data_IF_070163473092
#
_entry.id   IF_070163473092
#
_cell.length_a   1.000
_cell.length_b   1.000
_cell.length_c   1.000
_cell.angle_alpha   90.00
_cell.angle_beta   90.00
_cell.angle_gamma   90.00
#
_symmetry.space_group_name_H-M   'P 1'
#
loop_
_entity.id
_entity.type
_entity.pdbx_description
1 polymer ?
#
# COMPACT_ATOMS: atom_id res chain seq x y z
N UNK A 1 -23.70 2.67 11.78
CA UNK A 1 -22.63 3.05 11.89
C UNK A 1 -22.20 4.54 11.10
N UNK A 2 -21.81 5.45 11.23
CA UNK A 2 -21.02 6.40 10.32
C UNK A 2 -20.00 5.78 9.46
N UNK A 3 -20.16 5.81 8.14
CA UNK A 3 -18.48 5.23 7.29
C UNK A 3 -17.66 6.63 7.71
N UNK A 4 -16.39 6.55 7.69
CA UNK A 4 -15.52 7.09 7.60
C UNK A 4 -15.21 8.25 6.65
N UNK A 5 -15.22 9.41 6.91
CA UNK A 5 -15.19 10.25 5.95
C UNK A 5 -13.89 10.75 5.23
N UNK A 6 -13.77 11.10 4.18
CA UNK A 6 -12.65 11.32 3.47
C UNK A 6 -11.96 12.77 3.70
N UNK A 7 -11.33 13.49 4.06
CA UNK A 7 -10.26 14.63 3.98
C UNK A 7 -9.34 14.64 3.52
N UNK A 8 -9.50 16.18 2.52
CA UNK A 8 -8.91 16.40 1.80
C UNK A 8 -7.48 17.17 2.33
N UNK A 9 -6.18 16.85 2.25
CA UNK A 9 -5.39 17.78 3.21
C UNK A 9 -4.52 18.99 1.91
N UNK A 10 -4.98 20.31 2.23
CA UNK A 10 -4.74 21.11 1.50
C UNK A 10 -3.03 21.98 2.03
N UNK A 11 -2.21 22.06 0.94
CA UNK A 11 -1.39 22.01 1.55
C UNK A 11 -0.21 22.63 0.47
N UNK A 12 -1.00 23.80 -0.77
CA UNK A 12 -0.96 25.18 -1.76
C UNK A 12 -0.40 26.34 -0.89
N UNK A 13 0.37 26.81 -1.41
CA UNK A 13 0.77 27.98 -0.82
C UNK A 13 -0.02 29.27 -0.68
N UNK A 14 -1.39 29.20 -1.64
CA UNK A 14 -1.91 30.62 -1.88
C UNK A 14 -3.56 29.79 -1.72
N UNK A 15 -4.51 30.39 -0.74
CA UNK A 15 -5.91 29.81 -0.92
C UNK A 15 -6.33 29.54 -2.45
N UNK A 16 -6.13 30.35 -3.42
CA UNK A 16 -6.40 29.72 -4.62
C UNK A 16 -6.22 28.58 -5.16
N UNK A 17 -4.63 27.93 -5.01
CA UNK A 17 -4.09 27.00 -5.14
C UNK A 17 -4.86 25.64 -4.36
N UNK A 18 -4.95 26.06 -3.52
CA UNK A 18 -6.21 24.86 -2.23
C UNK A 18 -7.67 24.82 -3.37
N UNK A 19 -7.83 26.31 -2.95
CA UNK A 19 -9.58 25.42 -4.01
C UNK A 19 -9.72 24.72 -5.19
N UNK A 20 -8.46 25.30 -6.29
CA UNK A 20 -8.05 24.43 -7.38
C UNK A 20 -7.75 22.87 -7.23
N UNK A 21 -7.13 22.46 -6.18
CA UNK A 21 -6.96 21.51 -5.89
C UNK A 21 -8.19 20.77 -5.31
N UNK A 22 -9.08 21.44 -4.17
CA UNK A 22 -10.47 21.00 -4.19
C UNK A 22 -11.25 20.99 -4.56
N UNK A 23 -11.58 21.47 -5.67
CA UNK A 23 -12.31 21.84 -6.83
C UNK A 23 -12.40 20.46 -8.24
N UNK A 24 -10.66 19.99 -8.41
CA UNK A 24 -10.50 18.83 -8.93
C UNK A 24 -11.11 17.18 -7.99
N UNK A 25 -10.98 17.68 -6.90
CA UNK A 25 -11.55 16.20 -6.16
C UNK A 25 -12.43 16.60 -5.40
N UNK A 26 -13.82 17.18 -5.60
CA UNK A 26 -15.13 17.89 -4.41
C UNK A 26 -16.04 16.54 -5.04
N UNK A 27 -16.09 15.92 -5.89
CA UNK A 27 -16.86 14.84 -6.13
C UNK A 27 -16.16 13.74 -5.32
N UNK A 28 -15.20 13.55 -4.62
CA UNK A 28 -14.56 12.30 -4.26
C UNK A 28 -14.27 12.47 -2.66
N UNK A 29 -14.40 13.39 -1.75
CA UNK A 29 -14.25 14.10 -0.43
C UNK A 29 -15.09 14.75 0.28
N UNK A 30 -14.93 14.32 1.49
CA UNK A 30 -16.16 14.68 2.38
C UNK A 30 -16.26 16.21 2.64
N UNK A 31 -14.66 16.41 3.14
CA UNK A 31 -14.22 17.68 3.75
C UNK A 31 -12.74 17.94 3.65
N UNK A 32 -12.32 19.34 3.64
CA UNK A 32 -11.21 19.60 3.13
C UNK A 32 -10.07 20.38 4.62
N UNK A 33 -8.95 20.05 5.02
CA UNK A 33 -8.19 20.40 5.70
C UNK A 33 -7.52 21.31 5.32
N UNK A 34 -7.23 22.85 5.61
CA UNK A 34 -6.75 24.14 4.94
C UNK A 34 -5.61 23.81 5.77
N UNK A 35 -4.45 23.11 5.54
CA UNK A 35 -2.90 23.53 6.29
C UNK A 35 -2.58 25.19 6.40
N UNK A 36 -2.49 26.20 7.15
CA UNK A 36 -2.31 27.23 7.14
C UNK A 36 -0.96 27.15 7.67
N UNK A 37 -0.31 26.51 7.69
CA UNK A 37 1.11 26.42 7.89
C UNK A 37 2.26 26.30 6.41
N UNK A 38 1.73 25.87 5.52
CA UNK A 38 1.73 25.96 4.32
C UNK A 38 1.34 27.29 3.37
N UNK A 39 0.58 28.15 3.83
CA UNK A 39 0.31 29.24 3.13
C UNK A 39 1.59 30.54 3.40
N UNK A 40 1.82 30.85 2.29
CA UNK A 40 2.32 32.50 2.09
C UNK A 40 2.02 33.68 3.39
N UNK A 41 2.68 34.14 4.81
CA UNK A 41 2.58 35.05 5.07
C UNK A 41 1.31 35.87 5.02
N UNK A 42 1.15 36.27 3.71
CA UNK A 42 0.30 37.50 3.27
C UNK A 42 -1.20 36.66 3.38
N UNK A 43 -1.29 35.10 2.44
CA UNK A 43 -2.57 34.75 2.55
C UNK A 43 -3.02 34.16 3.60
N UNK A 44 -2.48 33.99 4.75
CA UNK A 44 -2.48 33.96 6.29
C UNK A 44 -3.78 34.69 6.95
N UNK A 45 -3.73 36.11 6.14
CA UNK A 45 -4.71 37.32 6.33
C UNK A 45 -6.43 36.63 5.55
N UNK A 46 -6.16 35.95 4.81
CA UNK A 46 -7.39 35.40 3.97
C UNK A 46 -8.35 34.01 4.62
N UNK A 47 -7.76 33.15 5.79
CA UNK A 47 -8.16 32.54 5.71
C UNK A 47 -9.34 32.32 6.26
N UNK A 48 -10.08 33.32 6.75
CA UNK A 48 -11.27 33.27 7.09
C UNK A 48 -12.19 32.95 6.82
N UNK A 49 -12.32 33.90 5.38
CA UNK A 49 -13.28 33.86 4.13
C UNK A 49 -12.94 32.05 3.22
N UNK A 50 -12.26 30.77 3.69
CA UNK A 50 -12.16 30.15 3.23
C UNK A 50 -13.10 29.08 3.07
N UNK A 51 -13.48 28.76 4.34
CA UNK A 51 -14.97 27.96 4.21
C UNK A 51 -15.94 28.26 3.71
N UNK A 52 -16.07 29.55 3.04
CA UNK A 52 -17.20 29.83 2.51
C UNK A 52 -17.39 29.10 0.98
N UNK A 53 -15.67 30.02 0.43
CA UNK A 53 -15.11 29.74 -0.82
C UNK A 53 -15.00 27.88 -0.85
N UNK A 54 -15.11 27.28 0.04
CA UNK A 54 -14.49 25.49 -0.44
C UNK A 54 -15.85 25.18 -0.38
N UNK A 55 -17.17 25.54 -0.14
CA UNK A 55 -18.27 25.33 0.12
C UNK A 55 -18.24 23.92 0.47
N UNK A 56 -17.69 22.87 1.31
CA UNK A 56 -17.68 22.28 2.08
C UNK A 56 -17.36 22.05 3.34
N UNK A 57 -17.39 20.93 4.36
CA UNK A 57 -16.74 21.21 5.84
C UNK A 57 -15.09 21.21 6.00
N UNK A 58 -14.94 22.16 6.28
CA UNK A 58 -13.40 22.62 6.33
C UNK A 58 -12.27 22.40 7.84
N UNK A 59 -11.73 21.73 8.23
CA UNK A 59 -10.75 21.82 9.03
C UNK A 59 -9.51 23.08 9.05
N UNK A 60 -9.59 23.83 9.84
CA UNK A 60 -8.23 24.94 10.34
C UNK A 60 -7.39 24.36 10.91
N UNK A 61 -5.98 24.50 10.86
CA UNK A 61 -4.87 23.38 10.82
C UNK A 61 -3.60 24.49 10.03
N UNK A 62 -3.12 24.51 12.57
CA UNK A 62 -1.53 25.58 12.16
C UNK A 62 -0.70 24.53 12.87
N UNK A 63 -0.05 24.20 11.84
CA UNK A 63 0.65 22.99 12.67
C UNK A 63 2.08 23.13 12.25
N UNK A 64 2.60 22.69 13.73
CA UNK A 64 4.13 23.18 14.03
C UNK A 64 4.87 22.47 13.63
N UNK A 65 6.46 23.11 13.74
CA UNK A 65 7.42 22.01 12.78
C UNK A 65 7.49 20.87 13.74
N UNK A 66 7.90 20.89 14.81
CA UNK A 66 7.83 19.43 15.40
C UNK A 66 6.69 18.33 15.40
N UNK A 67 6.15 19.03 14.92
CA UNK A 67 4.43 18.00 14.78
C UNK A 67 3.51 17.52 13.41
N UNK A 68 5.32 17.74 12.86
CA UNK A 68 4.90 17.66 11.33
C UNK A 68 4.48 18.89 10.67
N UNK A 69 4.30 20.15 10.75
CA UNK A 69 4.32 20.96 10.14
C UNK A 69 5.22 21.73 9.39
N UNK A 70 4.77 22.70 8.81
CA UNK A 70 5.77 24.24 8.69
C UNK A 70 6.02 25.11 9.15
N UNK A 71 4.60 25.50 10.17
CA UNK A 71 4.59 26.93 11.53
C UNK A 71 6.26 26.72 12.36
N UNK A 72 6.53 27.97 12.53
CA UNK A 72 8.33 28.19 13.18
C UNK A 72 7.90 29.67 13.59
N UNK A 73 7.11 30.54 13.35
CA UNK A 73 7.10 31.80 14.19
C UNK A 73 6.48 32.05 15.78
N UNK A 74 6.61 31.65 16.41
CA UNK A 74 6.36 30.91 18.01
C UNK A 74 4.78 30.95 17.89
N UNK A 75 4.13 30.84 19.55
CA UNK A 75 3.38 30.48 19.82
C UNK A 75 2.03 31.81 20.01
N UNK A 76 2.83 33.24 19.85
CA UNK A 76 1.85 33.97 20.14
C UNK A 76 0.95 34.54 18.63
N UNK A 77 1.63 34.15 17.56
CA UNK A 77 1.40 34.77 16.37
C UNK A 77 0.83 33.57 15.65
N UNK A 78 1.06 31.81 16.66
CA UNK A 78 0.30 30.88 15.75
C UNK A 78 -1.23 31.50 16.79
N UNK A 79 -1.59 31.70 17.79
CA UNK A 79 -2.99 31.84 18.39
C UNK A 79 -3.37 32.91 17.42
N UNK A 80 -2.86 33.56 17.38
CA UNK A 80 -3.42 35.08 16.53
C UNK A 80 -4.23 34.71 15.58
N UNK A 81 -3.49 34.12 14.99
CA UNK A 81 -3.86 32.89 13.11
C UNK A 81 -4.71 32.19 13.65
N UNK A 82 -4.78 31.65 14.76
CA UNK A 82 -5.97 30.46 15.72
C UNK A 82 -7.22 31.50 15.62
N UNK A 83 -6.93 32.55 16.28
CA UNK A 83 -7.86 33.34 16.59
C UNK A 83 -8.40 33.62 15.38
N UNK A 84 -8.08 34.55 13.87
CA UNK A 84 -8.56 34.98 13.31
C UNK A 84 -9.20 34.10 12.35
N UNK A 85 -8.81 32.87 12.05
CA UNK A 85 -9.99 31.98 11.37
C UNK A 85 -11.15 31.81 12.21
N UNK A 86 -10.77 31.93 13.98
CA UNK A 86 -12.20 30.88 14.18
C UNK A 86 -13.24 32.90 14.22
N UNK A 87 -12.53 34.19 14.36
CA UNK A 87 -13.37 35.56 14.95
C UNK A 87 -14.00 35.67 13.58
N UNK A 88 -14.82 36.92 13.62
CA UNK A 88 -16.20 36.97 12.72
C UNK A 88 -17.11 35.74 12.64
N UNK A 89 -17.47 34.98 12.78
CA UNK A 89 -18.30 33.64 12.60
C UNK A 89 -19.45 34.33 12.06
N UNK A 90 -19.66 33.70 10.57
CA UNK A 90 -20.84 34.02 10.29
C UNK A 90 -22.23 33.30 10.65
N UNK A 91 -23.66 33.76 10.59
CA UNK A 91 -24.41 32.91 11.10
C UNK A 91 -24.82 31.94 10.65
N UNK A 92 -24.45 31.81 9.06
CA UNK A 92 -24.55 30.45 8.38
C UNK A 92 -23.58 29.71 8.71
N UNK A 93 -23.76 28.60 9.18
CA UNK A 93 -22.57 27.41 9.88
C UNK A 93 -21.56 27.19 9.05
N UNK A 94 -22.09 26.99 7.59
CA UNK A 94 -21.62 26.09 6.22
C UNK A 94 -20.20 27.02 5.79
N UNK A 95 -20.38 29.03 5.98
CA UNK A 95 -19.03 29.30 6.14
C UNK A 95 -18.85 29.72 7.13
N UNK A 96 -18.44 29.07 8.51
CA UNK A 96 -17.38 28.82 9.22
C UNK A 96 -16.47 27.58 9.21
N UNK A 97 -15.50 27.66 9.83
CA UNK A 97 -15.00 26.23 9.70
C UNK A 97 -15.56 25.31 10.40
N UNK A 98 -15.67 24.18 10.29
CA UNK A 98 -16.15 22.94 10.95
C UNK A 98 -15.82 22.23 12.15
N UNK A 99 -14.19 22.32 11.66
CA UNK A 99 -13.56 22.09 12.85
C UNK A 99 -11.99 22.60 13.19
N UNK A 100 -11.62 22.70 13.97
CA UNK A 100 -10.06 23.53 14.60
C UNK A 100 -9.33 22.73 14.86
N UNK A 101 -8.50 22.05 14.15
CA UNK A 101 -7.24 21.36 14.79
C UNK A 101 -5.99 21.78 16.05
N UNK A 102 -6.49 21.30 17.06
CA UNK A 102 -5.37 22.07 18.26
C UNK A 102 -4.91 20.63 18.70
N UNK A 103 -3.02 21.19 18.94
CA UNK A 103 -2.37 20.00 19.44
C UNK A 103 -2.67 19.79 20.96
N UNK A 104 -2.65 18.78 21.29
CA UNK A 104 -2.84 17.78 22.73
C UNK A 104 -2.48 18.87 23.94
N UNK A 105 -1.42 19.82 23.67
CA UNK A 105 -0.36 20.81 24.95
C UNK A 105 -0.98 22.15 24.51
N UNK A 106 -1.68 22.66 23.11
CA UNK A 106 -2.23 23.57 23.21
C UNK A 106 -3.97 24.19 23.59
N UNK A 107 -2.85 24.49 25.43
CA UNK A 107 -4.97 24.13 25.68
C UNK A 107 -5.06 26.32 26.40
N UNK A 108 -5.63 26.60 25.68
CA UNK A 108 -6.05 28.05 25.37
C UNK A 108 -7.98 28.31 25.48
N UNK A 109 -8.04 28.65 26.90
CA UNK A 109 -9.36 28.34 26.93
C UNK A 109 -9.87 29.65 26.26
N UNK A 110 -10.01 30.68 25.73
CA UNK A 110 -10.43 31.54 25.17
C UNK A 110 -10.83 30.99 23.54
N UNK A 111 -9.98 30.21 22.95
CA UNK A 111 -10.13 29.46 21.78
C UNK A 111 -11.26 28.30 21.73
N UNK A 112 -10.75 27.44 22.66
CA UNK A 112 -12.15 26.87 22.95
C UNK A 112 -13.10 27.10 23.39
N UNK A 113 -13.74 28.42 23.87
CA UNK A 113 -14.98 28.93 24.24
C UNK A 113 -15.47 29.59 22.72
N UNK A 114 -14.05 29.96 22.22
CA UNK A 114 -14.71 30.49 20.87
C UNK A 114 -15.06 29.24 19.54
N UNK A 115 -14.12 28.47 19.38
CA UNK A 115 -14.83 27.07 18.80
C UNK A 115 -16.12 26.93 19.49
N UNK A 116 -16.67 26.71 20.60
CA UNK A 116 -17.88 26.25 21.06
C UNK A 116 -19.09 26.95 20.94
N UNK A 117 -18.63 28.20 20.81
CA UNK A 117 -19.97 29.62 20.64
C UNK A 117 -20.11 29.45 19.21
N UNK A 118 -19.55 29.44 18.56
CA UNK A 118 -19.25 29.92 16.71
C UNK A 118 -19.57 28.09 16.46
N UNK A 119 -19.77 26.94 17.04
CA UNK A 119 -20.20 25.90 16.78
C UNK A 119 -19.10 24.77 15.84
N UNK A 120 -17.94 25.76 15.74
CA UNK A 120 -16.61 24.56 15.62
C UNK A 120 -16.18 23.32 16.27
N UNK A 121 -15.79 22.17 15.81
CA UNK A 121 -15.71 21.28 16.51
C UNK A 121 -14.12 21.13 16.86
N UNK A 122 -13.42 21.03 18.00
CA UNK A 122 -12.00 20.76 18.46
C UNK A 122 -12.15 19.30 18.24
N UNK A 123 -10.89 19.42 17.26
CA UNK A 123 -10.13 18.45 17.00
C UNK A 123 -8.43 18.40 17.89
N UNK A 124 -8.60 17.30 19.12
CA UNK A 124 -7.32 17.43 20.05
C UNK A 124 -6.09 16.99 19.28
N UNK A 125 -5.09 16.56 19.06
CA UNK A 125 -4.35 16.24 18.30
C UNK A 125 -3.08 15.55 18.81
N UNK A 126 -2.47 14.96 19.11
CA UNK A 126 -1.21 14.27 19.36
C UNK A 126 -0.39 13.81 17.67
N UNK A 127 0.77 13.91 17.77
CA UNK A 127 1.77 12.91 16.44
C UNK A 127 2.65 12.60 17.15
N UNK A 128 2.62 11.39 17.15
CA UNK A 128 3.82 10.53 17.70
C UNK A 128 4.93 10.46 16.68
N UNK A 129 5.75 11.42 16.51
CA UNK A 129 6.92 11.35 15.55
C UNK A 129 7.56 10.20 15.30
N UNK A 130 8.08 9.79 16.68
CA UNK A 130 8.99 8.99 17.15
C UNK A 130 8.57 7.75 16.89
N UNK A 131 7.28 7.41 16.70
CA UNK A 131 7.16 6.00 16.58
C UNK A 131 5.71 5.73 17.38
N UNK A 132 5.42 4.21 17.79
CA UNK A 132 4.24 4.01 18.79
C UNK A 132 4.72 4.82 20.07
N UNK A 133 4.34 5.22 20.97
CA UNK A 133 3.78 5.25 22.61
C UNK A 133 4.58 3.99 22.82
N UNK A 134 5.38 3.88 24.07
CA UNK A 134 5.41 2.82 25.24
C UNK A 134 4.11 2.56 25.50
N UNK A 135 3.34 3.06 26.26
CA UNK A 135 2.00 3.16 26.96
C UNK A 135 0.46 3.67 25.73
N UNK A 136 0.97 3.00 24.51
CA UNK A 136 -0.53 3.57 24.30
C UNK A 136 -1.77 4.09 24.89
N UNK A 137 -2.27 2.91 25.95
CA UNK A 137 -3.62 2.82 26.57
C UNK A 137 -3.39 4.24 27.20
N UNK A 138 -2.49 4.65 28.40
CA UNK A 138 -2.18 5.96 28.51
C UNK A 138 -2.20 7.42 27.81
N UNK A 139 -1.93 7.16 27.15
CA UNK A 139 -1.06 7.97 25.67
C UNK A 139 -2.81 8.31 25.52
N UNK A 140 -3.61 7.57 24.65
CA UNK A 140 -4.94 8.02 24.65
C UNK A 140 -5.54 8.01 25.66
N UNK A 141 -5.85 7.71 26.50
CA UNK A 141 -6.69 8.49 27.74
C UNK A 141 -6.24 9.06 28.05
N UNK A 142 -5.10 9.99 28.40
CA UNK A 142 -4.71 11.77 28.67
C UNK A 142 -5.45 12.31 27.46
N UNK A 143 -5.36 12.10 25.69
CA UNK A 143 -5.58 12.65 24.70
C UNK A 143 -7.57 12.83 24.56
N UNK A 144 -8.04 11.81 25.54
CA UNK A 144 -9.61 11.28 25.37
C UNK A 144 -10.09 11.84 26.54
N UNK A 145 -9.27 12.67 27.45
CA UNK A 145 -10.24 13.18 28.67
C UNK A 145 -11.40 14.33 28.53
N UNK A 146 -11.21 15.10 27.25
CA UNK A 146 -12.06 15.83 27.00
C UNK A 146 -13.50 15.75 26.67
N UNK A 147 -14.61 15.34 27.03
CA UNK A 147 -16.05 14.84 26.48
C UNK A 147 -16.53 15.65 25.04
N UNK A 148 -15.97 17.08 25.21
CA UNK A 148 -16.09 17.91 24.01
C UNK A 148 -15.15 17.91 22.16
N UNK A 149 -14.22 17.28 22.64
CA UNK A 149 -13.16 17.32 22.10
C UNK A 149 -12.96 16.18 21.23
N UNK A 150 -12.49 16.08 20.07
CA UNK A 150 -12.70 14.67 19.24
C UNK A 150 -11.28 14.59 19.28
N UNK A 151 -10.46 12.89 20.05
CA UNK A 151 -9.35 13.11 20.24
C UNK A 151 -8.57 12.11 18.93
N UNK A 152 -7.64 12.75 18.61
CA UNK A 152 -6.94 12.43 17.25
C UNK A 152 -5.87 12.15 17.62
N UNK A 153 -5.20 10.68 17.02
CA UNK A 153 -4.32 10.25 17.64
C UNK A 153 -3.03 9.57 15.87
N UNK A 154 -1.76 10.25 16.02
CA UNK A 154 -1.16 10.04 14.54
C UNK A 154 0.12 9.35 14.96
N UNK A 155 0.11 8.69 14.39
CA UNK A 155 1.91 7.63 15.19
C UNK A 155 2.23 7.05 13.75
N UNK A 156 3.96 7.46 13.49
CA UNK A 156 4.68 7.02 12.56
C UNK A 156 5.10 5.70 13.02
N UNK A 157 4.42 4.80 12.22
CA UNK A 157 4.44 3.26 11.80
C UNK A 157 5.85 3.03 11.61
N UNK A 158 6.64 2.15 12.50
CA UNK A 158 7.86 1.82 11.97
C UNK A 158 7.95 0.38 11.32
N UNK A 159 7.11 -0.04 11.55
CA UNK A 159 6.54 -1.69 11.58
C UNK A 159 5.39 -1.93 11.24
N UNK A 160 4.61 -3.42 10.84
CA UNK A 160 3.91 -4.13 10.50
C UNK A 160 3.08 -3.50 11.65
N UNK A 161 3.87 -4.45 13.23
CA UNK A 161 3.58 -4.27 14.59
C UNK A 161 2.79 -3.34 15.16
N UNK A 162 3.24 -2.06 14.55
CA UNK A 162 2.98 -1.16 14.78
C UNK A 162 1.32 -0.66 14.53
N UNK A 163 0.87 -1.09 13.16
CA UNK A 163 -0.24 -1.39 12.20
C UNK A 163 -1.13 -2.27 13.15
N UNK A 164 -0.80 -3.31 13.57
CA UNK A 164 -1.15 -4.69 14.20
C UNK A 164 -1.67 -3.82 15.77
N UNK A 165 -0.93 -3.24 16.20
CA UNK A 165 -1.07 -2.79 18.02
C UNK A 165 -2.27 -1.41 17.69
N UNK A 166 -1.82 -0.92 16.70
CA UNK A 166 -3.30 0.14 16.43
C UNK A 166 -4.89 -0.36 16.34
N UNK A 167 -4.93 -1.66 15.15
CA UNK A 167 -6.30 -2.25 15.28
C UNK A 167 -6.38 -3.37 16.65
N UNK A 168 -5.66 -3.58 16.99
CA UNK A 168 -5.63 -4.49 18.64
C UNK A 168 -6.48 -3.37 19.50
N UNK A 169 -5.57 -2.80 19.62
CA UNK A 169 -6.48 -1.39 20.63
C UNK A 169 -7.67 -0.86 20.20
N UNK A 170 -7.92 -0.30 19.16
CA UNK A 170 -9.26 0.51 19.19
C UNK A 170 -10.36 -0.26 18.06
N UNK A 171 -9.66 -1.17 17.53
CA UNK A 171 -10.51 -2.34 16.68
C UNK A 171 -12.07 -2.53 17.88
N UNK A 172 -11.78 -3.41 19.06
CA UNK A 172 -12.65 -3.47 19.62
C UNK A 172 -13.72 -2.23 20.39
N UNK A 173 -12.95 -0.83 20.37
CA UNK A 173 -13.38 -0.26 21.31
C UNK A 173 -14.79 0.81 20.80
N UNK A 174 -15.88 1.22 21.72
CA UNK A 174 -16.93 1.85 21.49
C UNK A 174 -17.24 3.01 20.18
N UNK A 175 -17.64 2.82 19.53
CA UNK A 175 -17.76 3.74 18.66
C UNK A 175 -19.07 5.37 18.76
N UNK A 176 -19.49 5.11 20.30
CA UNK A 176 -20.25 6.61 20.95
C UNK A 176 -19.56 7.46 20.95
N UNK A 177 -18.31 7.46 20.53
CA UNK A 177 -17.21 8.75 20.82
C UNK A 177 -16.25 8.90 19.65
N UNK A 178 -16.88 9.98 18.96
CA UNK A 178 -16.10 10.97 17.77
C UNK A 178 -14.42 10.25 18.23
N UNK A 179 -13.62 9.44 17.11
CA UNK A 179 -12.01 9.43 17.12
C UNK A 179 -11.42 9.31 16.13
N UNK A 180 -10.25 10.03 15.71
CA UNK A 180 -9.42 10.24 15.07
C UNK A 180 -8.08 9.12 14.84
N UNK A 181 -8.03 8.32 14.59
CA UNK A 181 -6.80 7.10 14.49
C UNK A 181 -5.54 7.05 13.14
N UNK A 182 -4.83 7.24 12.97
CA UNK A 182 -3.92 7.25 11.76
C UNK A 182 -2.54 7.05 11.83
N UNK A 183 -2.08 5.53 11.19
CA UNK A 183 -0.77 5.52 11.36
C UNK A 183 0.11 5.97 10.26
N UNK A 184 1.34 7.27 10.44
CA UNK A 184 1.72 7.68 9.34
C UNK A 184 2.83 6.82 8.03
N UNK A 185 2.88 7.03 7.58
CA UNK A 185 4.38 6.42 6.99
C UNK A 185 3.65 4.66 6.14
N UNK A 186 4.62 3.75 5.55
CA UNK A 186 4.22 2.58 5.08
C UNK A 186 3.53 1.48 5.71
N UNK A 187 3.34 1.25 6.65
CA UNK A 187 2.93 0.18 7.52
C UNK A 187 1.49 0.86 7.92
N UNK A 188 1.47 2.20 7.97
CA UNK A 188 -0.14 2.90 8.56
C UNK A 188 -0.83 3.06 7.53
N UNK A 189 -0.38 2.35 6.04
CA UNK A 189 -1.11 2.75 4.99
C UNK A 189 -2.68 1.85 5.27
N UNK A 190 -2.87 0.68 5.78
CA UNK A 190 -4.02 -0.05 6.13
C UNK A 190 -4.89 0.43 7.14
N UNK A 191 -4.21 1.39 7.92
CA UNK A 191 -4.98 2.26 9.14
C UNK A 191 -5.89 3.30 8.15
N UNK A 192 -5.39 3.67 6.99
CA UNK A 192 -6.44 4.81 6.41
C UNK A 192 -7.30 4.79 5.16
N UNK A 193 -7.47 3.12 4.89
CA UNK A 193 -8.16 2.61 3.86
C UNK A 193 -9.63 1.94 4.78
N UNK A 194 -8.68 1.46 6.08
CA UNK A 194 -9.50 0.98 7.30
C UNK A 194 -9.72 1.40 8.26
N UNK A 195 -9.94 2.55 7.78
CA UNK A 195 -9.85 3.71 9.02
C UNK A 195 -11.85 3.67 9.96
N UNK A 196 -12.98 3.09 9.37
CA UNK A 196 -13.46 2.00 9.72
C UNK A 196 -13.71 1.51 10.86
N UNK A 197 -12.38 0.59 10.62
CA UNK A 197 -12.48 -0.94 11.47
C UNK A 197 -11.36 -0.21 12.50
N UNK A 198 -10.42 1.11 12.95
CA UNK A 198 -10.32 1.69 13.90
C UNK A 198 -11.17 2.41 14.33
N UNK A 199 -12.71 2.76 14.14
CA UNK A 199 -13.48 3.90 14.52
C UNK A 199 -13.10 5.49 14.20
N UNK A 200 -12.33 5.33 13.02
CA UNK A 200 -11.51 6.26 13.18
C UNK A 200 -12.13 7.62 11.95
N UNK A 201 -13.30 8.63 12.55
CA UNK A 201 -14.24 9.10 11.93
C UNK A 201 -13.51 9.97 10.36
N UNK A 202 -12.33 10.01 10.39
CA UNK A 202 -11.92 10.35 9.21
C UNK A 202 -10.61 9.85 8.57
N UNK A 203 -10.54 9.74 7.32
CA UNK A 203 -9.16 8.93 6.28
C UNK A 203 -8.92 10.67 6.10
N UNK A 204 -7.39 10.83 6.33
CA UNK A 204 -6.96 11.69 5.17
C UNK A 204 -6.17 11.22 3.71
N UNK A 205 -6.81 11.85 2.78
CA UNK A 205 -6.02 11.93 1.44
C UNK A 205 -4.78 13.18 1.07
N UNK A 206 -4.64 12.79 0.44
CA UNK A 206 -3.46 14.20 -0.26
C UNK A 206 -3.52 14.76 -1.69
N UNK A 207 -3.64 15.45 -2.31
CA UNK A 207 -3.99 16.09 -3.53
C UNK A 207 -2.98 16.02 -4.36
N UNK A 208 -1.78 15.29 -4.31
CA UNK A 208 -0.56 15.06 -5.17
C UNK A 208 -0.79 14.80 -6.58
N UNK A 209 -1.74 14.75 -7.05
CA UNK A 209 -2.29 14.57 -8.65
C UNK A 209 -2.68 16.11 -8.96
N UNK A 210 -3.04 17.08 -8.17
CA UNK A 210 -3.05 18.75 -8.57
C UNK A 210 -1.56 18.86 -7.85
N UNK A 211 -0.68 18.27 -8.13
CA UNK A 211 1.35 18.79 -7.68
C UNK A 211 1.04 19.10 -6.60
N UNK A 212 0.32 19.14 -5.30
CA UNK A 212 0.58 19.45 -3.71
C UNK A 212 1.24 18.20 -3.25
N UNK A 213 2.49 18.70 -2.29
CA UNK A 213 3.12 17.87 -1.36
C UNK A 213 1.58 17.11 -0.25
N UNK A 214 2.42 16.17 0.04
CA UNK A 214 1.54 15.18 0.93
C UNK A 214 1.66 16.06 2.25
N UNK A 215 0.74 16.11 2.93
CA UNK A 215 0.69 16.79 4.55
C UNK A 215 1.59 15.77 5.84
N UNK A 216 1.46 14.28 5.41
CA UNK A 216 2.02 13.23 6.39
C UNK A 216 2.32 12.41 5.13
N UNK A 217 3.35 11.76 5.46
CA UNK A 217 3.96 10.06 4.61
C UNK A 217 2.74 8.82 4.65
N UNK A 218 2.36 8.54 3.57
CA UNK A 218 1.75 7.49 3.46
C UNK A 218 0.49 7.85 2.92
N UNK A 219 -0.08 9.23 2.81
CA UNK A 219 -1.55 10.08 2.08
C UNK A 219 -1.09 9.62 0.91
N UNK A 220 -2.41 9.26 0.04
CA UNK A 220 -2.83 9.03 -1.01
C UNK A 220 -3.44 9.74 -1.89
N UNK A 221 -3.53 9.69 -3.20
CA UNK A 221 -4.66 10.64 -4.14
C UNK A 221 -6.19 10.03 -3.59
N UNK A 222 -7.10 11.06 -3.80
CA UNK A 222 -8.62 10.73 -3.80
C UNK A 222 -8.67 10.14 -5.14
N UNK A 223 -8.41 10.08 -5.93
CA UNK A 223 -8.48 9.49 -6.80
C UNK A 223 -8.21 7.85 -6.92
N UNK A 224 -6.99 7.72 -6.12
CA UNK A 224 -6.55 5.91 -5.98
C UNK A 224 -7.62 6.00 -5.19
N UNK A 225 -7.90 6.56 -3.65
CA UNK A 225 -8.81 5.86 -2.73
C UNK A 225 -10.26 5.34 -3.09
N UNK A 226 -10.55 6.48 -4.25
CA UNK A 226 -11.99 5.69 -4.37
C UNK A 226 -12.34 4.61 -5.82
N UNK A 227 -11.29 4.48 -6.34
CA UNK A 227 -11.17 3.68 -7.58
C UNK A 227 -10.20 2.64 -7.30
N UNK A 228 -9.43 2.39 -6.76
CA UNK A 228 -8.39 1.48 -6.11
C UNK A 228 -8.97 0.77 -5.24
N UNK A 229 -9.07 0.98 -4.31
CA UNK A 229 -9.63 1.05 -2.59
C UNK A 229 -10.50 1.00 -2.38
N UNK A 230 -11.97 1.55 -3.52
CA UNK A 230 -13.17 1.28 -3.43
C UNK A 230 -13.81 2.47 -1.92
N UNK A 231 -12.90 2.62 -1.16
CA UNK A 231 -13.11 3.76 -0.29
C UNK A 231 -14.93 4.33 -0.46
N UNK A 232 -15.65 4.18 -0.01
CA UNK A 232 -17.24 4.67 0.33
C UNK A 232 -18.09 3.81 -0.37
N UNK A 233 -17.97 2.63 -0.68
CA UNK A 233 -18.39 1.67 -1.05
C UNK A 233 -18.43 0.66 -0.11
N UNK A 234 -16.63 0.52 0.39
CA UNK A 234 -16.71 -0.85 1.46
C UNK A 234 -17.49 -0.75 2.78
N UNK A 235 -17.38 -1.82 2.65
CA UNK A 235 -18.03 -1.74 4.36
C UNK A 235 -17.32 -2.62 5.61
N UNK A 236 -17.25 -2.77 6.93
CA UNK A 236 -16.47 -2.90 7.79
C UNK A 236 -16.94 -4.53 7.84
N UNK A 237 -17.84 -5.07 7.49
CA UNK A 237 -18.21 -6.55 7.16
C UNK A 237 -17.41 -6.85 5.92
N UNK A 238 -16.90 -6.47 4.81
CA UNK A 238 -16.39 -6.75 3.86
C UNK A 238 -15.34 -7.84 3.95
N UNK A 239 -14.77 -8.85 3.46
CA UNK A 239 -13.84 -9.28 3.78
C UNK A 239 -12.30 -8.87 3.01
N UNK A 240 -11.57 -9.08 3.89
CA UNK A 240 -9.74 -8.65 3.66
C UNK A 240 -9.47 -9.61 2.40
N UNK A 241 -9.06 -9.42 1.95
CA UNK A 241 -7.50 -9.85 1.02
C UNK A 241 -6.37 -8.94 0.81
N UNK A 242 -4.94 -9.57 0.54
CA UNK A 242 -4.08 -8.59 0.13
C UNK A 242 -2.53 -9.76 -0.15
N UNK A 243 -2.13 -8.39 -0.42
CA UNK A 243 -0.70 -8.35 -0.96
C UNK A 243 0.42 -8.40 0.05
N UNK A 244 1.03 -9.51 0.40
CA UNK A 244 2.33 -9.56 1.68
C UNK A 244 3.82 -9.50 1.30
N UNK A 245 4.68 -8.36 1.52
CA UNK A 245 6.17 -8.27 1.18
C UNK A 245 6.48 -7.43 1.80
N UNK A 246 8.08 -6.97 1.10
CA UNK A 246 8.19 -5.31 1.69
C UNK A 246 8.10 -4.10 1.27
N UNK A 247 8.29 -3.51 1.41
CA UNK A 247 7.97 -1.82 1.41
C UNK A 247 7.25 -1.54 0.04
N UNK A 248 8.18 -1.97 -1.32
CA UNK A 248 7.33 -1.94 -2.28
C UNK A 248 6.00 -2.64 -2.66
N UNK A 249 5.60 -3.36 -1.74
CA UNK A 249 4.31 -3.70 -2.08
C UNK A 249 2.63 -2.43 -2.52
N UNK A 250 3.45 -1.32 -1.64
CA UNK A 250 2.44 -0.39 -1.83
C UNK A 250 2.62 0.27 -3.27
N UNK A 251 3.69 -0.28 -3.82
CA UNK A 251 3.36 -0.02 -5.62
C UNK A 251 3.09 -1.25 -6.86
N UNK A 252 2.18 -2.14 -5.99
CA UNK A 252 1.72 -3.38 -6.55
C UNK A 252 0.58 -3.19 -7.28
N UNK A 253 0.45 -3.44 -8.94
CA UNK A 253 -0.49 -3.38 -9.08
C UNK A 253 -1.74 -4.37 -8.84
N UNK A 254 -1.23 -5.25 -7.83
CA UNK A 254 -2.50 -6.78 -7.47
C UNK A 254 -4.30 -5.23 -6.78
N UNK A 255 -3.57 -4.59 -5.79
CA UNK A 255 -5.08 -4.01 -5.82
C UNK A 255 -5.57 -4.06 -6.74
N UNK A 256 -4.92 -2.86 -7.41
CA UNK A 256 -5.58 -2.68 -8.95
C UNK A 256 -6.45 -3.76 -9.40
N UNK A 257 -6.07 -4.60 -9.60
CA UNK A 257 -6.64 -5.89 -10.90
C UNK A 257 -7.50 -6.80 -10.03
N UNK A 258 -6.99 -6.65 -8.95
CA UNK A 258 -7.95 -7.89 -7.59
C UNK A 258 -9.53 -7.10 -6.97
N UNK A 259 -8.94 -5.89 -6.84
CA UNK A 259 -10.28 -4.57 -6.34
C UNK A 259 -11.16 -4.37 -7.82
N UNK A 260 -10.75 -4.42 -8.73
CA UNK A 260 -11.73 -4.19 -10.29
C UNK A 260 -12.03 -5.72 -10.33
N UNK A 261 -11.65 -6.63 -10.17
CA UNK A 261 -12.03 -8.13 -10.39
C UNK A 261 -13.09 -8.70 -9.40
N UNK A 262 -12.97 -7.89 -8.26
CA UNK A 262 -13.78 -8.11 -7.19
C UNK A 262 -15.34 -7.23 -7.43
N UNK A 263 -15.09 -5.88 -7.52
CA UNK A 263 -16.07 -5.24 -7.96
C UNK A 263 -16.73 -5.59 -9.35
N UNK A 264 -16.64 -5.51 -10.31
CA UNK A 264 -17.43 -6.78 -11.20
C UNK A 264 -17.59 -7.96 -11.30
N UNK A 265 -16.86 -8.81 -10.50
CA UNK A 265 -18.05 -9.87 -9.99
C UNK A 265 -18.99 -9.74 -8.84
N UNK A 266 -18.85 -8.60 -8.11
CA UNK A 266 -19.83 -8.52 -7.28
C UNK A 266 -19.84 -8.74 -5.70
N UNK A 267 -18.33 -9.07 -6.20
CA UNK A 267 -17.68 -9.58 -4.24
C UNK A 267 -17.97 -8.05 -3.30
N UNK A 268 -18.00 -8.38 -2.35
CA UNK A 268 -17.82 -7.24 -0.96
C UNK A 268 -16.49 -7.83 -0.36
N UNK A 269 -15.28 -7.51 -1.08
CA UNK A 269 -14.00 -7.73 -0.54
C UNK A 269 -13.43 -6.53 -0.92
N UNK A 270 -12.00 -6.53 -0.19
CA UNK A 270 -11.09 -5.75 -0.37
C UNK A 270 -9.90 -5.72 -0.69
N UNK A 271 -8.60 -5.68 -1.38
CA UNK A 271 -7.67 -6.25 -2.06
C UNK A 271 -6.23 -4.50 -1.09
N UNK A 272 -6.00 -5.31 -0.31
CA UNK A 272 -4.75 -4.37 0.11
C UNK A 272 -3.10 -4.47 0.10
N UNK A 273 -2.69 -3.13 -0.09
CA UNK A 273 -0.88 -4.15 0.42
C UNK A 273 -0.95 -4.02 1.77
N UNK A 274 -0.15 -5.22 2.36
CA UNK A 274 0.59 -4.99 3.66
C UNK A 274 1.90 -5.04 3.34
N UNK A 275 2.80 -3.94 3.36
CA UNK A 275 4.35 -3.74 3.35
C UNK A 275 4.48 -4.17 5.23
N UNK A 276 4.90 -5.43 5.07
CA UNK A 276 5.98 -6.16 6.34
C UNK A 276 7.11 -6.25 6.33
N UNK A 277 7.97 -6.21 7.49
CA UNK A 277 9.10 -6.18 8.18
C UNK A 277 9.17 -7.69 8.80
N UNK A 278 8.22 -7.99 9.99
CA UNK A 278 7.85 -9.34 10.51
C UNK A 278 6.74 -10.13 9.94
N UNK A 279 7.00 -11.58 9.90
CA UNK A 279 5.67 -12.12 9.39
C UNK A 279 4.37 -12.39 10.97
N UNK A 280 5.19 -12.52 11.80
CA UNK A 280 4.48 -13.17 13.07
C UNK A 280 3.33 -12.16 13.17
N UNK A 281 3.89 -10.73 13.23
CA UNK A 281 2.61 -9.73 13.43
C UNK A 281 2.34 -9.53 12.31
N UNK A 282 2.25 -9.42 11.18
CA UNK A 282 1.41 -9.91 10.20
C UNK A 282 0.01 -11.07 10.38
N UNK A 283 0.85 -12.09 10.64
CA UNK A 283 -0.21 -12.97 11.00
C UNK A 283 -1.43 -12.27 12.07
N UNK A 284 -0.55 -12.07 12.58
CA UNK A 284 -1.57 -11.62 13.96
C UNK A 284 -2.85 -10.43 13.14
N UNK A 285 -2.02 -9.66 12.45
CA UNK A 285 -2.85 -8.48 11.80
C UNK A 285 -4.12 -9.46 11.03
N UNK A 286 -3.80 -10.59 10.64
CA UNK A 286 -4.33 -11.08 9.58
C UNK A 286 -6.05 -11.59 10.69
N UNK A 287 -5.31 -11.63 11.87
CA UNK A 287 -6.80 -12.07 12.70
C UNK A 287 -7.55 -11.18 13.22
N UNK A 288 -7.02 -10.06 13.20
CA UNK A 288 -7.64 -8.79 13.49
C UNK A 288 -8.63 -8.30 12.67
N UNK A 289 -7.80 -8.33 11.27
CA UNK A 289 -9.09 -7.59 10.22
C UNK A 289 -9.58 -8.91 9.44
N UNK A 290 -9.46 -10.06 9.47
CA UNK A 290 -10.41 -11.17 9.14
C UNK A 290 -10.05 -11.56 8.00
N UNK A 291 -8.62 -11.59 7.54
CA UNK A 291 -8.17 -11.61 6.31
C UNK A 291 -8.53 -13.10 5.54
N UNK A 292 -9.00 -13.14 4.14
CA UNK A 292 -9.34 -14.71 3.93
C UNK A 292 -8.56 -14.96 3.14
N UNK A 293 -7.75 -13.98 2.09
CA UNK A 293 -6.50 -14.40 1.68
C UNK A 293 -5.59 -13.60 1.52
N UNK A 294 -4.51 -13.93 0.93
CA UNK A 294 -3.72 -12.99 0.17
C UNK A 294 -2.53 -13.47 -0.30
N UNK A 295 -2.00 -12.79 -1.60
CA UNK A 295 -0.45 -12.84 -2.16
C UNK A 295 0.80 -12.74 -1.30
N UNK A 296 1.80 -13.57 -1.51
CA UNK A 296 3.19 -13.33 -0.84
C UNK A 296 3.43 -13.26 -2.13
N UNK A 297 4.97 -11.73 -1.73
CA UNK A 297 6.15 -11.73 -2.78
C UNK A 297 7.28 -11.54 -1.57
N UNK A 298 8.07 -11.28 -2.01
CA UNK A 298 9.73 -11.29 -1.37
C UNK A 298 9.56 -10.36 -0.08
N UNK A 299 10.09 -10.78 0.98
CA UNK A 299 10.89 -11.83 0.98
C UNK A 299 10.01 -13.10 1.73
N UNK A 300 8.64 -13.02 1.63
CA UNK A 300 7.62 -13.87 2.54
C UNK A 300 7.59 -15.62 2.28
N UNK A 301 7.79 -15.61 0.83
CA UNK A 301 6.95 -16.76 0.20
C UNK A 301 7.63 -18.10 0.77
N UNK A 302 8.96 -18.37 1.32
CA UNK A 302 9.61 -18.96 2.03
C UNK A 302 9.49 -19.43 3.63
N UNK A 303 9.32 -17.84 4.18
CA UNK A 303 9.33 -18.04 5.47
C UNK A 303 7.67 -18.10 5.73
N UNK A 304 6.43 -18.10 4.85
CA UNK A 304 5.00 -18.51 5.49
C UNK A 304 4.90 -19.90 5.33
N UNK A 305 5.85 -20.87 4.92
CA UNK A 305 5.51 -22.36 4.34
C UNK A 305 5.23 -22.93 6.50
N UNK A 306 5.93 -22.93 7.33
CA UNK A 306 5.43 -23.07 8.97
C UNK A 306 4.24 -22.68 8.97
N UNK A 307 3.74 -22.07 8.91
CA UNK A 307 2.67 -21.49 8.95
C UNK A 307 1.40 -22.02 8.36
N UNK A 308 1.89 -22.69 7.15
CA UNK A 308 0.78 -23.46 6.33
C UNK A 308 0.20 -24.57 6.87
N UNK A 309 -1.27 -25.00 6.89
CA UNK A 309 -1.76 -26.03 7.57
C UNK A 309 -1.40 -27.28 6.48
N UNK A 310 -2.00 -26.79 4.74
CA UNK A 310 -1.91 -27.64 4.23
C UNK A 310 -0.88 -26.51 3.18
N UNK A 311 -0.53 -27.62 2.23
CA UNK A 311 0.57 -27.13 1.09
C UNK A 311 0.20 -28.08 -0.29
N UNK A 312 0.15 -26.93 -1.36
CA UNK A 312 -0.14 -27.54 -2.72
C UNK A 312 0.98 -28.58 -3.29
N UNK A 313 0.95 -29.35 -4.11
CA UNK A 313 2.35 -30.07 -4.26
C UNK A 313 3.40 -29.20 -5.02
N UNK A 314 2.88 -28.14 -5.66
CA UNK A 314 3.63 -27.25 -6.52
C UNK A 314 4.64 -26.62 -5.20
N UNK A 315 4.35 -26.18 -4.00
CA UNK A 315 4.91 -26.32 -3.24
C UNK A 315 5.93 -26.74 -2.36
N UNK A 316 5.63 -28.25 -2.26
CA UNK A 316 6.40 -29.27 -1.70
C UNK A 316 7.37 -29.51 -2.37
N UNK A 317 7.51 -29.10 -4.31
CA UNK A 317 8.60 -29.16 -5.19
C UNK A 317 9.37 -27.88 -5.20
N UNK A 318 8.70 -26.03 -5.40
CA UNK A 318 9.14 -25.49 -5.64
C UNK A 318 9.87 -24.67 -4.01
N UNK A 319 9.39 -25.27 -2.75
CA UNK A 319 10.00 -24.84 -1.58
C UNK A 319 9.80 -23.06 -1.37
N UNK A 320 8.34 -23.03 -2.38
CA UNK A 320 8.02 -21.15 -2.17
C UNK A 320 6.49 -21.01 -2.39
N UNK A 321 5.76 -20.67 -1.36
CA UNK A 321 4.10 -19.96 -1.09
C UNK A 321 4.32 -18.86 -1.73
N UNK A 322 2.97 -18.40 -3.15
CA UNK A 322 2.83 -17.04 -3.10
C UNK A 322 1.48 -16.57 -3.09
N UNK A 323 0.59 -17.24 -2.82
CA UNK A 323 -0.94 -17.48 -1.97
C UNK A 323 -1.48 -17.93 -0.75
N UNK A 324 -1.60 -17.63 0.02
CA UNK A 324 -2.42 -18.42 1.19
C UNK A 324 -4.08 -18.10 1.43
N UNK A 325 -4.42 -19.21 1.29
CA UNK A 325 -6.32 -18.77 1.74
C UNK A 325 -6.21 -19.31 2.78
N UNK A 326 -7.41 -18.75 3.92
CA UNK A 326 -7.69 -19.19 5.19
C UNK A 326 -9.22 -19.94 4.65
N UNK A 327 -9.10 -21.39 5.42
CA UNK A 327 -9.68 -22.42 5.84
C UNK A 327 -10.10 -22.20 7.01
N UNK A 328 -10.64 -23.73 7.90
CA UNK A 328 -11.18 -24.34 8.96
C UNK A 328 -9.80 -24.88 9.49
N UNK A 329 -8.71 -25.27 8.71
CA UNK A 329 -7.93 -26.01 10.02
C UNK A 329 -6.94 -24.49 9.80
N UNK A 330 -6.75 -23.75 8.95
CA UNK A 330 -5.49 -22.45 9.42
C UNK A 330 -5.56 -22.42 7.08
N UNK A 331 -4.07 -22.25 7.40
CA UNK A 331 -3.67 -21.49 5.85
C UNK A 331 -3.58 -22.32 5.16
N UNK A 332 -4.27 -22.82 3.72
CA UNK A 332 -4.33 -23.37 2.61
C UNK A 332 -3.08 -22.73 1.58
N UNK A 333 -1.77 -22.99 1.23
CA UNK A 333 -0.70 -22.45 0.56
C UNK A 333 -0.64 -22.98 -0.99
N UNK A 334 -0.92 -22.11 -1.57
CA UNK A 334 -0.46 -22.53 -3.36
C UNK A 334 0.93 -21.74 -3.96
N UNK A 335 1.12 -22.46 -5.19
CA UNK A 335 2.24 -21.40 -5.78
C UNK A 335 1.33 -21.67 -7.39
N UNK A 336 0.76 -20.24 -7.58
CA UNK A 336 0.14 -19.74 -8.62
C UNK A 336 1.15 -19.06 -9.83
N UNK A 337 2.41 -18.98 -9.60
CA UNK A 337 3.79 -18.74 -10.46
C UNK A 337 3.34 -20.09 -11.77
N UNK A 338 3.60 -20.74 -10.91
CA UNK A 338 3.97 -22.16 -11.75
C UNK A 338 2.69 -22.63 -12.81
N UNK A 339 1.36 -22.43 -12.30
CA UNK A 339 0.19 -22.54 -12.66
C UNK A 339 -0.36 -21.37 -14.00
N UNK A 340 -0.03 -20.32 -13.44
CA UNK A 340 0.28 -19.07 -14.50
C UNK A 340 1.38 -19.41 -15.79
N UNK A 341 2.11 -19.77 -15.20
CA UNK A 341 3.89 -19.72 -16.12
C UNK A 341 3.05 -21.48 -17.57
N UNK A 342 2.38 -22.15 -16.38
CA UNK A 342 1.32 -23.79 -17.44
C UNK A 342 0.57 -23.14 -18.26
N UNK A 343 0.09 -21.69 -17.87
CA UNK A 343 -1.33 -21.43 -18.34
C UNK A 343 -0.79 -20.85 -19.87
N UNK A 344 0.27 -19.75 -19.43
CA UNK A 344 0.94 -18.98 -20.24
C UNK A 344 1.75 -19.43 -21.69
N UNK A 345 2.43 -20.55 -20.84
CA UNK A 345 3.32 -21.09 -21.96
C UNK A 345 2.88 -22.38 -22.91
N UNK A 346 1.68 -22.54 -22.62
CA UNK A 346 1.27 -23.83 -22.77
C UNK A 346 0.18 -23.23 -24.50
N UNK A 347 -0.27 -21.64 -24.18
CA UNK A 347 -1.31 -20.79 -25.07
C UNK A 347 -0.16 -20.53 -26.07
N UNK A 348 0.99 -19.81 -25.36
CA UNK A 348 2.03 -19.39 -25.81
C UNK A 348 2.70 -19.99 -27.63
N UNK A 349 3.26 -21.44 -27.06
CA UNK A 349 3.60 -22.27 -28.07
C UNK A 349 2.48 -23.09 -28.59
N UNK A 350 1.02 -22.96 -28.30
CA UNK A 350 -0.14 -23.16 -29.10
C UNK A 350 0.11 -25.19 -29.01
N UNK A 351 0.24 -25.42 -27.78
CA UNK A 351 0.05 -27.12 -27.30
C UNK A 351 -0.66 -27.40 -26.30
N UNK A 352 -0.71 -28.57 -25.94
CA UNK A 352 -1.68 -29.09 -25.17
C UNK A 352 -0.49 -29.66 -23.70
N UNK A 353 0.82 -29.71 -24.09
CA UNK A 353 1.73 -30.27 -23.10
C UNK A 353 3.41 -29.80 -23.91
N UNK A 354 4.08 -30.20 -23.26
CA UNK A 354 5.42 -29.46 -23.78
C UNK A 354 6.07 -31.13 -24.43
N UNK A 355 5.45 -32.07 -24.35
CA UNK A 355 6.37 -33.28 -24.47
C UNK A 355 7.21 -33.35 -25.40
N UNK A 356 8.91 -33.77 -25.44
CA UNK A 356 9.70 -33.79 -26.78
C UNK A 356 10.10 -32.13 -26.74
N UNK A 357 9.57 -30.81 -26.39
CA UNK A 357 9.99 -29.83 -26.57
C UNK A 357 11.43 -29.74 -25.71
N UNK A 358 12.72 -28.96 -26.63
CA UNK A 358 13.71 -28.61 -26.10
C UNK A 358 13.83 -27.39 -25.28
N UNK A 359 13.71 -27.20 -24.28
CA UNK A 359 13.95 -25.64 -23.57
C UNK A 359 14.88 -25.35 -22.23
N UNK A 360 15.51 -23.93 -22.76
CA UNK A 360 16.46 -23.34 -21.74
C UNK A 360 16.18 -22.46 -21.13
N UNK A 361 16.21 -22.77 -19.70
CA UNK A 361 15.72 -21.83 -18.49
C UNK A 361 16.98 -21.00 -18.22
N UNK A 362 16.87 -19.89 -18.63
CA UNK A 362 17.76 -18.61 -18.66
C UNK A 362 17.62 -18.00 -17.04
N UNK A 363 18.62 -18.34 -16.03
CA UNK A 363 18.02 -18.24 -14.87
C UNK A 363 18.13 -19.25 -13.47
N UNK A 364 18.46 -19.02 -12.32
CA UNK A 364 18.11 -19.75 -11.24
C UNK A 364 17.69 -19.80 -9.76
N UNK A 365 16.24 -18.47 -10.05
CA UNK A 365 15.93 -17.87 -8.97
C UNK A 365 14.65 -18.26 -8.34
N UNK A 366 13.84 -17.65 -7.96
CA UNK A 366 12.33 -18.19 -7.93
C UNK A 366 11.33 -18.62 -8.35
N UNK A 367 11.47 -17.49 -9.55
CA UNK A 367 10.80 -17.65 -11.21
C UNK A 367 10.88 -18.99 -11.89
N UNK A 368 12.57 -19.37 -12.13
CA UNK A 368 13.02 -20.26 -12.43
C UNK A 368 12.97 -22.08 -11.51
N UNK A 369 12.81 -21.99 -10.19
CA UNK A 369 12.33 -23.15 -9.67
C UNK A 369 10.81 -23.40 -10.07
N UNK A 370 9.78 -22.32 -9.90
CA UNK A 370 8.66 -22.79 -10.66
C UNK A 370 8.36 -23.34 -12.26
N UNK A 371 9.05 -22.23 -13.21
CA UNK A 371 9.36 -22.53 -14.42
C UNK A 371 10.10 -24.00 -14.49
N UNK A 372 11.03 -24.21 -13.95
CA UNK A 372 11.60 -26.11 -14.05
C UNK A 372 10.78 -27.08 -13.76
N UNK A 373 10.14 -26.87 -12.47
CA UNK A 373 9.14 -27.59 -12.13
C UNK A 373 7.76 -27.64 -12.87
N UNK A 374 7.25 -26.78 -13.59
CA UNK A 374 6.28 -26.89 -14.88
C UNK A 374 6.62 -27.82 -15.72
N UNK A 375 7.76 -27.02 -16.38
CA UNK A 375 8.77 -27.82 -17.70
C UNK A 375 8.47 -29.60 -17.27
N UNK A 376 9.15 -29.82 -16.36
CA UNK A 376 9.31 -31.30 -16.28
C UNK A 376 7.46 -31.93 -15.95
N UNK A 377 6.95 -31.27 -15.37
CA UNK A 377 5.65 -31.89 -15.05
C UNK A 377 4.67 -31.92 -16.72
N UNK A 378 5.18 -30.74 -17.44
CA UNK A 378 4.99 -30.59 -18.81
C UNK A 378 5.36 -31.88 -20.11
N UNK A 379 6.27 -33.08 -19.70
CA UNK A 379 7.38 -33.47 -19.93
C UNK A 379 8.25 -32.96 -20.97
N UNK A 380 8.91 -31.33 -20.95
CA UNK A 380 9.64 -30.88 -21.40
C UNK A 380 10.77 -31.23 -21.05
N UNK A 381 11.43 -31.06 -22.53
CA UNK A 381 13.52 -31.64 -21.99
C UNK A 381 14.26 -30.25 -21.89
N UNK A 382 14.78 -30.28 -20.66
CA UNK A 382 14.75 -28.70 -19.86
C UNK A 382 16.65 -28.70 -19.84
N UNK A 383 17.04 -27.42 -19.93
CA UNK A 383 18.33 -27.17 -19.44
C UNK A 383 18.75 -25.93 -18.57
N UNK A 384 19.17 -25.58 -17.53
CA UNK A 384 20.02 -24.56 -17.20
C UNK A 384 20.79 -23.60 -17.32
N UNK A 385 20.65 -22.42 -17.45
CA UNK A 385 21.54 -21.89 -17.98
C UNK A 385 21.68 -20.75 -16.89
N UNK A 386 22.87 -20.25 -16.04
CA UNK A 386 22.75 -18.83 -14.86
C UNK A 386 24.29 -18.65 -14.52
N UNK A 387 23.93 -17.40 -14.15
CA UNK A 387 25.51 -16.97 -13.59
C UNK A 387 26.16 -17.05 -12.69
N UNK A 388 25.24 -17.70 -11.76
CA UNK A 388 25.81 -18.16 -10.22
C UNK A 388 26.07 -19.77 -11.26
N UNK A 389 26.72 -20.74 -11.23
CA UNK A 389 26.85 -22.13 -11.13
C UNK A 389 26.47 -22.22 -10.05
N UNK A 390 26.89 -22.33 -9.04
CA UNK A 390 26.47 -23.07 -7.83
C UNK A 390 24.43 -23.16 -7.34
N UNK A 391 24.23 -22.15 -8.19
CA UNK A 391 22.69 -21.95 -8.20
C UNK A 391 22.28 -22.51 -9.57
N UNK A 392 22.48 -22.77 -10.48
CA UNK A 392 22.47 -23.52 -11.43
C UNK A 392 22.47 -25.17 -11.46
N UNK A 393 23.41 -25.66 -10.67
CA UNK A 393 23.90 -26.71 -10.50
C UNK A 393 22.35 -27.47 -9.53
N UNK A 394 22.18 -25.91 -8.76
CA UNK A 394 21.27 -26.68 -7.32
C UNK A 394 19.97 -26.85 -7.99
N UNK A 395 19.62 -25.95 -9.12
CA UNK A 395 17.99 -25.81 -9.47
C UNK A 395 17.96 -27.36 -11.05
N UNK A 396 18.55 -27.69 -11.38
CA UNK A 396 19.60 -28.58 -12.81
C UNK A 396 19.62 -29.91 -11.38
N UNK A 397 20.00 -30.22 -10.55
CA UNK A 397 20.31 -31.59 -9.55
C UNK A 397 18.88 -31.95 -9.24
N UNK A 398 18.07 -31.27 -8.97
CA UNK A 398 16.37 -31.29 -8.54
C UNK A 398 15.78 -32.24 -9.62
N UNK A 399 15.86 -32.07 -10.90
CA UNK A 399 14.85 -32.31 -11.78
C UNK A 399 16.22 -33.15 -12.78
N UNK A 400 17.30 -33.33 -12.65
CA UNK A 400 18.00 -34.10 -13.17
C UNK A 400 18.57 -33.40 -14.93
N UNK A 401 18.17 -31.93 -15.13
CA UNK A 401 18.87 -31.15 -16.17
C UNK A 401 20.45 -31.25 -16.68
N UNK A 402 20.71 -30.77 -17.82
CA UNK A 402 21.67 -30.43 -18.21
C UNK A 402 21.62 -29.02 -17.40
N UNK A 403 22.97 -28.16 -17.30
CA UNK A 403 23.34 -26.92 -16.56
C UNK A 403 24.24 -26.41 -17.30
N UNK A 404 24.77 -25.37 -17.58
CA UNK A 404 25.94 -24.51 -17.98
C UNK A 404 26.25 -23.03 -17.16
N UNK A 405 27.05 -21.95 -16.96
CA UNK A 405 27.17 -21.39 -16.40
C UNK A 405 26.96 -20.45 -17.53
N UNK A 406 26.27 -19.25 -17.77
CA UNK A 406 26.06 -18.23 -18.60
C UNK A 406 26.42 -17.40 -19.46
N UNK A 407 27.88 -17.43 -20.05
CA UNK A 407 28.59 -17.26 -20.40
C UNK A 407 28.78 -18.07 -22.18
N UNK A 408 29.50 -17.81 -23.23
CA UNK A 408 30.13 -18.61 -24.55
C UNK A 408 29.78 -20.04 -24.46
N UNK A 409 30.73 -20.30 -23.51
CA UNK A 409 30.63 -21.95 -23.33
C UNK A 409 29.24 -22.34 -22.79
N UNK A 410 27.70 -22.18 -22.84
CA UNK A 410 26.74 -22.47 -23.22
C UNK A 410 26.20 -22.57 -24.07
N UNK A 411 26.47 -21.80 -25.41
CA UNK A 411 26.42 -21.91 -27.05
C UNK A 411 25.83 -23.41 -26.88
N UNK A 412 26.77 -24.24 -27.35
CA UNK A 412 26.59 -25.74 -27.73
C UNK A 412 25.07 -26.31 -26.63
N UNK A 413 24.87 -26.11 -25.92
CA UNK A 413 23.67 -26.30 -24.24
C UNK A 413 22.78 -25.84 -25.11
N UNK A 414 22.88 -24.27 -25.25
CA UNK A 414 21.73 -23.21 -25.94
C UNK A 414 21.27 -23.76 -27.13
N UNK A 415 22.14 -23.92 -28.30
CA UNK A 415 21.53 -24.43 -28.66
C UNK A 415 20.97 -26.02 -29.69
N UNK A 416 21.30 -26.91 -28.22
CA UNK A 416 20.35 -28.13 -28.47
C UNK A 416 19.06 -27.98 -27.73
N UNK A 417 19.45 -26.97 -27.07
CA UNK A 417 17.40 -26.67 -26.06
C UNK A 417 16.70 -25.38 -26.02
N UNK A 418 17.08 -25.20 -27.93
CA UNK A 418 16.02 -23.72 -28.12
C UNK A 418 15.06 -23.88 -29.03
N UNK A 419 14.15 -24.94 -28.76
CA UNK A 419 13.06 -25.00 -29.13
C UNK A 419 12.21 -23.25 -28.48
N UNK A 420 12.41 -23.40 -27.18
CA UNK A 420 12.12 -22.42 -25.99
C UNK A 420 13.07 -21.89 -25.17
N UNK A 421 13.02 -20.79 -25.22
CA UNK A 421 14.01 -19.81 -24.32
C UNK A 421 13.15 -19.00 -23.10
N UNK A 422 13.11 -19.59 -22.26
CA UNK A 422 12.68 -19.04 -21.11
C UNK A 422 13.52 -18.02 -19.78
N UNK A 423 13.30 -17.20 -20.34
CA UNK A 423 14.27 -16.12 -19.26
C UNK A 423 12.80 -15.83 -18.11
N UNK A 424 14.21 -15.89 -16.70
CA UNK A 424 13.60 -16.19 -15.29
C UNK A 424 14.30 -14.83 -14.51
N UNK A 425 15.51 -14.45 -15.00
CA UNK A 425 15.71 -13.47 -14.52
C UNK A 425 15.38 -11.85 -14.26
N UNK A 426 16.50 -11.06 -13.67
CA UNK A 426 15.61 -9.69 -13.75
C UNK A 426 16.28 -8.39 -14.76
N UNK A 427 17.51 -9.14 -15.28
CA UNK A 427 18.15 -8.31 -16.42
C UNK A 427 17.78 -8.09 -17.56
N UNK A 428 17.25 -6.97 -17.54
CA UNK A 428 16.21 -5.84 -18.39
C UNK A 428 14.96 -5.33 -17.62
N UNK A 429 15.06 -5.75 -16.72
CA UNK A 429 13.58 -4.94 -16.28
C UNK A 429 13.60 -4.08 -15.52
N UNK A 430 13.06 -2.81 -15.91
CA UNK A 430 13.02 -1.63 -15.41
C UNK A 430 13.49 -1.60 -13.46
N UNK A 431 14.47 -0.45 -13.28
CA UNK A 431 14.60 -0.38 -12.28
C UNK A 431 15.66 -1.62 -11.50
N UNK A 432 15.72 -2.97 -12.33
CA UNK A 432 16.52 -4.01 -12.49
C UNK A 432 18.38 -3.98 -13.02
N UNK A 433 19.02 -4.89 -13.08
CA UNK A 433 20.54 -4.64 -13.62
C UNK A 433 19.29 -4.35 -15.45
N UNK A 434 20.66 -3.55 -15.76
CA UNK A 434 20.19 -3.82 -17.61
C UNK A 434 20.83 -4.54 -18.44
N UNK A 435 20.22 -4.32 -19.49
CA UNK A 435 20.87 -4.79 -20.48
C UNK A 435 20.09 -6.59 -21.01
N UNK A 436 21.22 -7.58 -21.91
CA UNK A 436 20.42 -8.60 -22.32
C UNK A 436 21.47 -9.81 -21.94
N UNK A 437 20.63 -10.90 -20.80
CA UNK A 437 21.28 -11.97 -20.53
C UNK A 437 22.22 -12.73 -21.88
N UNK A 438 21.45 -12.74 -22.38
CA UNK A 438 22.01 -13.42 -23.88
C UNK A 438 22.84 -13.28 -24.75
N UNK A 439 23.60 -11.50 -24.26
CA UNK A 439 24.11 -10.82 -25.80
C UNK A 439 25.32 -12.15 -26.44
N UNK A 440 25.59 -12.66 -25.95
CA UNK A 440 26.59 -14.07 -26.43
C UNK A 440 26.02 -14.71 -27.26
N UNK A 441 24.62 -14.82 -27.35
CA UNK A 441 23.90 -15.93 -28.43
C UNK A 441 23.44 -15.63 -29.55
N UNK A 442 23.91 -16.06 -30.72
CA UNK A 442 23.22 -15.80 -31.63
C UNK A 442 21.94 -16.78 -32.04
N UNK A 443 20.79 -15.53 -32.25
CA UNK A 443 19.42 -16.21 -32.80
C UNK A 443 19.54 -16.13 -33.80
N UNK A 444 19.08 -17.74 -34.22
CA UNK A 444 18.59 -18.39 -35.51
C UNK A 444 17.45 -17.87 -36.38
N UNK A 445 16.43 -16.88 -35.71
CA UNK A 445 14.76 -16.72 -35.69
C UNK A 445 14.11 -17.75 -35.56
N UNK A 446 13.99 -18.85 -35.15
CA UNK A 446 13.55 -20.20 -35.02
C UNK A 446 12.99 -20.19 -33.61
N UNK A 447 13.76 -19.95 -32.58
CA UNK A 447 13.43 -19.78 -31.05
C UNK A 447 12.01 -18.99 -30.52
N UNK A 448 11.68 -19.42 -29.88
CA UNK A 448 10.45 -18.91 -29.24
C UNK A 448 10.91 -18.70 -28.02
N UNK A 449 10.94 -17.33 -27.32
CA UNK A 449 11.20 -16.58 -26.42
C UNK A 449 10.33 -16.06 -25.52
N UNK A 450 10.08 -17.15 -24.23
CA UNK A 450 8.95 -16.30 -23.48
C UNK A 450 10.09 -15.32 -22.17
N UNK A 451 9.48 -14.25 -21.86
CA UNK A 451 10.19 -13.61 -21.02
C UNK A 451 8.96 -13.48 -19.52
N UNK A 452 9.10 -13.47 -18.66
CA UNK A 452 9.16 -13.18 -16.95
C UNK A 452 9.18 -12.28 -16.71
N UNK A 453 9.73 -10.96 -17.13
CA UNK A 453 9.59 -9.78 -16.95
C UNK A 453 8.60 -9.23 -17.61
N UNK A 454 7.46 -8.15 -17.01
CA UNK A 454 6.30 -7.68 -17.78
C UNK A 454 7.07 -6.31 -17.45
N UNK A 455 8.12 -5.73 -17.44
CA UNK A 455 8.27 -4.24 -17.17
C UNK A 455 9.72 -4.34 -17.27
N UNK A 456 9.85 -3.65 -18.75
CA UNK A 456 9.25 -2.60 -19.74
C UNK A 456 8.82 -3.89 -20.44
N UNK A 457 7.54 -3.53 -21.13
CA UNK A 457 6.68 -4.45 -22.04
C UNK A 457 7.80 -5.33 -23.20
N UNK A 458 8.73 -4.71 -23.55
CA UNK A 458 9.73 -5.15 -24.59
C UNK A 458 11.24 -5.17 -23.47
N UNK A 459 12.03 -6.38 -23.27
CA UNK A 459 13.01 -5.86 -22.83
C UNK A 459 14.36 -6.12 -23.90
N UNK A 460 15.76 -6.09 -23.51
CA UNK A 460 16.44 -5.76 -24.13
C UNK A 460 16.66 -7.30 -25.03
N UNK A 461 16.53 -8.28 -24.52
CA UNK A 461 16.63 -9.74 -25.02
C UNK A 461 15.47 -9.73 -26.33
N UNK A 462 14.12 -9.47 -25.79
CA UNK A 462 13.64 -9.66 -26.89
C UNK A 462 13.52 -8.59 -28.17
N UNK A 463 14.20 -7.51 -28.55
CA UNK A 463 14.51 -6.97 -29.18
C UNK A 463 15.92 -7.18 -30.23
#
# INVERSE_FOLDING_TARGET
MSMSKLCLCLTGSTIEQNLAALDRYRGLVDLAELRVDFLLPQERFRIRDFPEKAGIPTILTVRRKQDGGRFEQGEGVRLVIIAKGLSFADPDRHKNFAYVDLEQDFQIPAIQEAARIFGTKIIRSLHCMNGMPADLEKTWASLSASPYEIPKLSVATRSIQDSERLFRFFGPMSRDRDRIVSGMGEYGFCTRVLADRTGSLLGYVSAVGAKLEASASGQMDPDAMRSVYRIGEAKPNWAIYGILGGAAVLGSLSPTIHNAGFRAAGLKALYLPFPADDLESFMRLTELLDVRGFSITVPFKEKILPRLSWRSPEIKAIGACNTAVRTADGWAGYNTDAIGFRKAVLQFMGAKDLAGVKVCIVGAGGAARSVAYMLNELGASACVINRSIPKAKRLAETYGLPWSGMTERAVDLLEHYNDLIVQTTSVGMEGGPPGDPLEWYQFSGKEALFETIYNPPETALMK
#
